data_IF_874185531643
#
_entry.id   IF_874185531643
#
_cell.length_a   1.000
_cell.length_b   1.000
_cell.length_c   1.000
_cell.angle_alpha   90.00
_cell.angle_beta   90.00
_cell.angle_gamma   90.00
#
_symmetry.space_group_name_H-M   'P 1'
#
loop_
_entity.id
_entity.type
_entity.pdbx_description
1 polymer ?
#
# COMPACT_ATOMS: atom_id res chain seq x y z
N UNK A 1 -8.17 22.65 30.83
CA UNK A 1 -8.09 21.21 30.10
C UNK A 1 -7.99 21.28 28.30
N UNK A 2 -8.43 22.34 27.92
CA UNK A 2 -8.86 22.66 26.68
C UNK A 2 -7.68 23.15 25.51
N UNK A 3 -6.84 23.41 26.67
CA UNK A 3 -5.25 23.84 25.95
C UNK A 3 -4.14 23.01 25.60
N UNK A 4 -4.19 21.39 26.69
CA UNK A 4 -3.68 20.69 26.75
C UNK A 4 -3.67 20.02 25.19
N UNK A 5 -4.68 19.51 24.97
CA UNK A 5 -5.10 18.88 23.60
C UNK A 5 -4.27 19.46 22.71
N UNK A 6 -5.09 20.94 22.84
CA UNK A 6 -4.65 21.60 21.13
C UNK A 6 -3.04 21.46 20.96
N UNK A 7 -2.62 21.61 22.26
CA UNK A 7 -1.13 21.95 22.51
C UNK A 7 -0.32 20.70 21.87
N UNK A 8 -1.38 19.16 22.25
CA UNK A 8 -0.74 18.10 21.51
C UNK A 8 -0.72 17.88 20.51
N UNK A 9 -1.65 18.80 19.55
CA UNK A 9 -2.31 18.27 17.92
C UNK A 9 -1.46 18.88 17.45
N UNK A 10 -1.13 20.29 18.11
CA UNK A 10 -0.04 21.21 17.35
C UNK A 10 1.46 20.94 17.41
N UNK A 11 1.67 20.46 18.58
CA UNK A 11 3.09 19.46 18.18
C UNK A 11 4.07 18.54 17.58
N UNK A 12 2.56 17.70 16.79
CA UNK A 12 3.38 17.25 15.56
C UNK A 12 2.14 17.78 14.38
N UNK A 13 2.59 18.74 13.35
CA UNK A 13 1.96 19.17 12.34
C UNK A 13 2.07 18.46 11.09
N UNK A 14 2.95 17.27 11.26
CA UNK A 14 3.52 16.17 9.67
C UNK A 14 2.58 15.27 9.98
N UNK A 15 1.52 14.60 11.30
CA UNK A 15 1.23 13.41 11.41
C UNK A 15 0.50 12.88 10.42
N UNK A 16 -0.39 13.75 9.54
CA UNK A 16 -0.82 13.13 8.57
C UNK A 16 -0.13 12.98 7.12
N UNK A 17 0.88 14.25 6.84
CA UNK A 17 1.86 14.31 5.60
C UNK A 17 3.06 12.58 5.99
N UNK A 18 3.25 12.46 6.91
CA UNK A 18 4.30 11.05 7.32
C UNK A 18 3.03 9.62 7.11
N UNK A 19 1.97 9.45 7.77
CA UNK A 19 1.34 8.53 7.12
C UNK A 19 1.13 8.40 5.68
N UNK A 20 0.84 9.52 5.35
CA UNK A 20 0.12 9.73 3.73
C UNK A 20 1.41 8.92 2.53
N UNK A 21 2.64 9.33 3.04
CA UNK A 21 4.16 9.40 2.52
C UNK A 21 4.47 7.92 3.00
N UNK A 22 4.36 7.22 4.46
CA UNK A 22 4.62 5.47 4.47
C UNK A 22 3.24 5.09 3.28
N UNK A 23 2.26 5.43 3.45
CA UNK A 23 1.30 4.85 2.22
C UNK A 23 1.71 4.13 0.91
N UNK A 24 2.45 5.57 0.84
CA UNK A 24 2.63 5.82 -0.75
C UNK A 24 3.79 4.89 -1.22
N UNK A 25 4.77 4.86 -0.01
CA UNK A 25 6.32 3.66 0.22
C UNK A 25 5.63 2.26 -0.32
N UNK A 26 4.69 2.35 0.76
CA UNK A 26 4.07 0.69 0.66
C UNK A 26 3.12 0.01 -0.59
N UNK A 27 2.40 1.25 -0.91
CA UNK A 27 1.69 0.90 -2.40
C UNK A 27 3.25 0.70 -3.23
N UNK A 28 3.91 1.44 -3.60
CA UNK A 28 4.65 1.37 -4.86
C UNK A 28 5.68 0.06 -4.14
N UNK A 29 6.43 -0.37 -3.04
CA UNK A 29 6.55 -1.69 -2.97
C UNK A 29 5.62 -2.88 -3.65
N UNK A 30 4.40 -2.80 -3.07
CA UNK A 30 3.51 -3.90 -3.33
C UNK A 30 3.53 -3.85 -4.78
N UNK A 31 3.39 -2.59 -5.96
CA UNK A 31 3.49 -3.03 -6.99
C UNK A 31 5.10 -3.49 -7.63
N UNK A 32 5.94 -3.49 -7.33
CA UNK A 32 7.18 -3.60 -7.39
C UNK A 32 7.37 -5.31 -7.09
N UNK A 33 6.71 -5.68 -5.81
CA UNK A 33 7.00 -6.96 -6.01
C UNK A 33 5.90 -7.77 -6.78
N UNK A 34 4.29 -7.21 -7.25
CA UNK A 34 3.63 -7.28 -8.62
C UNK A 34 4.69 -7.28 -9.51
N UNK A 35 4.99 -6.73 -10.14
CA UNK A 35 5.78 -6.58 -11.59
C UNK A 35 6.65 -7.70 -11.45
N UNK A 36 7.34 -7.81 -10.57
CA UNK A 36 8.75 -8.58 -9.90
C UNK A 36 7.87 -10.32 -10.25
N UNK A 37 6.38 -10.60 -9.77
CA UNK A 37 5.90 -11.93 -9.54
C UNK A 37 5.25 -11.95 -10.91
N UNK A 38 4.90 -11.05 -11.92
CA UNK A 38 4.60 -11.17 -13.25
C UNK A 38 5.79 -11.78 -13.73
N UNK A 39 7.36 -11.37 -13.62
CA UNK A 39 8.05 -11.51 -14.83
C UNK A 39 8.46 -12.77 -14.28
N UNK A 40 8.45 -13.01 -13.00
CA UNK A 40 8.84 -14.42 -12.81
C UNK A 40 7.48 -15.51 -13.35
N UNK A 41 6.35 -14.84 -13.41
CA UNK A 41 5.82 -16.29 -13.62
C UNK A 41 5.63 -16.41 -15.47
N UNK A 42 6.08 -15.30 -16.10
CA UNK A 42 6.08 -15.09 -17.37
C UNK A 42 7.33 -15.74 -17.84
N UNK A 43 8.41 -15.75 -17.18
CA UNK A 43 9.81 -16.74 -17.65
C UNK A 43 10.01 -18.08 -17.24
N UNK A 44 9.02 -18.89 -15.60
CA UNK A 44 8.76 -20.16 -15.82
C UNK A 44 7.66 -20.59 -16.99
N UNK A 45 6.39 -19.29 -16.89
CA UNK A 45 5.62 -19.95 -18.57
C UNK A 45 6.20 -20.14 -19.51
N UNK A 46 7.38 -19.68 -20.06
CA UNK A 46 7.86 -19.45 -21.00
C UNK A 46 8.64 -20.83 -21.13
N UNK A 47 9.87 -21.50 -20.32
CA UNK A 47 10.50 -22.12 -19.57
C UNK A 47 9.65 -23.73 -19.82
N UNK A 48 8.41 -23.41 -19.92
CA UNK A 48 7.23 -24.76 -19.53
C UNK A 48 7.33 -25.23 -18.34
N UNK A 49 7.73 -24.30 -17.06
CA UNK A 49 7.69 -24.51 -15.94
C UNK A 49 6.44 -24.01 -15.21
N UNK A 50 5.24 -24.63 -15.28
CA UNK A 50 4.27 -24.26 -14.63
C UNK A 50 3.68 -24.32 -13.41
N UNK A 51 4.70 -24.93 -13.20
CA UNK A 51 4.66 -24.89 -11.25
C UNK A 51 5.03 -23.62 -10.32
N UNK A 52 5.32 -23.04 -11.02
CA UNK A 52 5.51 -21.59 -10.26
C UNK A 52 4.41 -20.50 -10.83
N UNK A 53 3.59 -20.80 -12.07
CA UNK A 53 2.43 -19.97 -12.11
C UNK A 53 1.20 -19.81 -11.39
N UNK A 54 0.81 -20.71 -11.18
CA UNK A 54 0.02 -20.90 -9.86
C UNK A 54 -0.01 -20.09 -8.21
N UNK A 55 1.14 -20.60 -8.22
CA UNK A 55 1.43 -20.12 -6.82
C UNK A 55 2.07 -18.73 -6.80
N UNK A 56 2.73 -17.89 -8.27
CA UNK A 56 3.04 -16.43 -8.24
C UNK A 56 1.35 -16.23 -8.17
N UNK A 57 0.46 -16.13 -9.42
CA UNK A 57 -0.70 -16.01 -9.23
C UNK A 57 -1.72 -16.13 -7.54
N UNK A 58 -1.41 -16.69 -6.93
CA UNK A 58 -1.91 -16.81 -5.66
C UNK A 58 -1.12 -15.76 -4.48
N UNK A 59 -0.30 -16.31 -4.71
CA UNK A 59 0.65 -14.84 -3.52
C UNK A 59 0.39 -13.18 -4.16
N UNK A 60 0.29 -13.37 -5.82
CA UNK A 60 -0.35 -11.51 -6.61
C UNK A 60 -1.53 -11.33 -5.86
N UNK A 61 -2.44 -12.07 -5.65
CA UNK A 61 -3.61 -12.35 -5.61
C UNK A 61 -3.83 -11.74 -3.90
N UNK A 62 -3.39 -12.11 -3.17
CA UNK A 62 -2.84 -11.93 -1.63
C UNK A 62 -2.82 -10.69 -1.16
N UNK A 63 -1.40 -10.40 -2.18
CA UNK A 63 -0.54 -9.07 -1.90
C UNK A 63 -1.39 -7.79 -2.53
N UNK A 64 -2.39 -8.58 -3.44
CA UNK A 64 -2.96 -7.63 -4.30
C UNK A 64 -4.16 -7.09 -2.70
N UNK A 65 -4.89 -7.66 -1.78
CA UNK A 65 -5.93 -7.63 -1.35
C UNK A 65 -5.05 -6.88 -0.10
N UNK A 66 -4.47 -7.13 0.71
CA UNK A 66 -3.72 -6.68 1.52
C UNK A 66 -3.16 -4.97 0.75
N UNK A 67 -2.82 -5.03 -0.23
CA UNK A 67 -2.38 -3.80 -0.37
C UNK A 67 -3.58 -2.56 -0.81
N UNK A 68 -4.96 -3.48 -1.15
CA UNK A 68 -6.38 -2.66 -1.43
C UNK A 68 -6.29 -2.28 -0.23
N UNK A 69 -6.51 -3.47 1.11
CA UNK A 69 -6.98 -2.63 2.49
C UNK A 69 -6.06 -1.94 2.68
N UNK A 70 -4.53 -1.57 2.49
CA UNK A 70 -3.58 -0.35 2.59
C UNK A 70 -5.05 1.26 2.23
N UNK A 71 -5.42 1.13 1.45
CA UNK A 71 -6.12 2.34 1.05
C UNK A 71 -7.41 2.83 2.20
N UNK A 72 -7.94 2.05 3.24
CA UNK A 72 -8.71 2.36 4.40
C UNK A 72 -7.82 3.32 5.09
N UNK A 73 -6.41 3.27 5.16
CA UNK A 73 -5.78 4.94 5.63
C UNK A 73 -5.42 5.75 4.96
N UNK A 74 -6.38 5.56 3.83
CA UNK A 74 -6.01 7.02 3.50
C UNK A 74 -6.76 7.98 4.16
N UNK A 75 -5.94 9.32 4.21
CA UNK A 75 -6.60 10.43 4.81
C UNK A 75 -7.98 10.97 4.23
N UNK A 76 -9.29 10.82 4.59
CA UNK A 76 -10.38 11.75 4.05
C UNK A 76 -9.57 13.35 3.97
N UNK A 77 -10.10 13.52 2.52
CA UNK A 77 -9.45 15.34 2.72
C UNK A 77 -10.82 15.59 3.19
N UNK A 78 -10.56 16.62 4.04
CA UNK A 78 -11.15 17.78 4.06
C UNK A 78 -11.88 18.79 3.61
N UNK A 79 -13.00 17.73 2.68
CA UNK A 79 -14.16 18.40 1.82
C UNK A 79 -14.63 19.23 2.89
N UNK A 80 -14.37 20.80 3.48
CA UNK A 80 -15.55 21.44 3.81
C UNK A 80 -16.70 21.48 2.67
N UNK A 81 -17.51 21.45 2.52
CA UNK A 81 -18.32 21.66 1.81
C UNK A 81 -18.67 23.49 1.70
N UNK A 82 -18.19 24.15 0.90
CA UNK A 82 -18.35 25.31 0.81
C UNK A 82 -19.88 25.70 0.94
#
# INVERSE_FOLDING_TARGET
MSTFRRSQNRANPNKLNNILSTLIFILILNVSIQIWLLYASLNNALDNNKEILIPAFIASAVLFFIGFAWLYYLPKGNFRKK
#
